data_IF_056278638777
#
_entry.id   IF_056278638777
#
_cell.length_a   1.000
_cell.length_b   1.000
_cell.length_c   1.000
_cell.angle_alpha   90.00
_cell.angle_beta   90.00
_cell.angle_gamma   90.00
#
_symmetry.space_group_name_H-M   'P 1'
#
loop_
_entity.id
_entity.type
_entity.pdbx_description
1 polymer ?
#
# COMPACT_ATOMS: atom_id res chain seq x y z
N UNK A 1 21.92 13.34 -3.23
CA UNK A 1 22.38 11.85 -3.40
C UNK A 1 21.03 11.32 -4.17
N UNK A 2 21.50 11.41 -5.45
CA UNK A 2 21.43 11.07 -6.89
C UNK A 2 20.64 9.60 -6.56
N UNK A 3 19.51 9.54 -7.16
CA UNK A 3 19.07 8.65 -6.97
C UNK A 3 19.40 7.64 -8.51
N UNK A 4 20.24 5.82 -8.31
CA UNK A 4 20.39 5.41 -9.60
C UNK A 4 19.23 5.17 -10.28
N UNK A 5 19.06 5.32 -11.57
CA UNK A 5 17.82 5.49 -12.68
C UNK A 5 17.14 4.07 -12.13
N UNK A 6 15.84 3.93 -11.65
CA UNK A 6 15.19 2.37 -11.85
C UNK A 6 15.26 2.01 -13.23
N UNK A 7 15.56 0.77 -12.87
CA UNK A 7 14.90 0.00 -13.95
C UNK A 7 14.11 0.03 -14.72
N UNK A 8 13.66 -0.59 -15.80
CA UNK A 8 12.12 -0.41 -16.24
C UNK A 8 11.06 -1.51 -15.19
N UNK A 9 11.71 -3.05 -14.77
CA UNK A 9 11.01 -3.33 -13.65
C UNK A 9 11.02 -3.18 -12.25
N UNK A 10 11.88 -2.33 -12.34
CA UNK A 10 11.36 -1.45 -10.85
C UNK A 10 10.87 -0.65 -11.06
N UNK A 11 10.83 0.45 -11.92
CA UNK A 11 9.34 0.86 -12.30
C UNK A 11 7.94 0.54 -12.14
N UNK A 12 7.73 -0.72 -13.03
CA UNK A 12 6.92 -1.54 -12.87
C UNK A 12 6.41 -2.08 -11.75
N UNK A 13 7.25 -2.17 -10.64
CA UNK A 13 7.24 -3.04 -9.36
C UNK A 13 6.61 -2.00 -8.77
N UNK A 14 6.85 -0.86 -8.85
CA UNK A 14 6.65 0.23 -8.22
C UNK A 14 5.41 0.66 -8.06
N UNK A 15 5.00 0.75 -9.34
CA UNK A 15 4.01 1.52 -9.52
C UNK A 15 2.78 0.12 -9.46
N UNK A 16 2.84 -1.26 -9.53
CA UNK A 16 2.43 -2.16 -9.09
C UNK A 16 1.89 -1.91 -7.48
N UNK A 17 2.82 -1.90 -6.51
CA UNK A 17 2.64 -1.55 -4.87
C UNK A 17 2.20 -0.18 -4.61
N UNK A 18 2.43 0.64 -5.27
CA UNK A 18 2.00 1.93 -4.91
C UNK A 18 -0.01 1.55 -5.30
N UNK A 19 0.09 0.98 -6.66
CA UNK A 19 -1.89 0.50 -6.41
C UNK A 19 -2.13 -0.25 -5.64
N UNK A 20 -1.07 -1.60 -5.41
CA UNK A 20 -1.78 -2.52 -4.46
C UNK A 20 -1.98 -1.67 -2.76
N UNK A 21 -1.07 -0.74 -2.39
CA UNK A 21 -1.03 -0.47 -0.61
C UNK A 21 -2.95 0.67 -0.99
N UNK A 22 -3.00 1.21 -2.51
CA UNK A 22 -3.98 2.44 -2.47
C UNK A 22 -5.27 1.67 -2.40
N UNK A 23 -5.15 0.07 -2.95
CA UNK A 23 -6.49 -0.85 -3.08
C UNK A 23 -7.19 -0.91 -1.82
N UNK A 24 -5.82 -1.30 -0.95
CA UNK A 24 -6.26 -1.62 -0.06
C UNK A 24 -6.87 -0.52 1.12
N UNK A 25 -6.20 0.83 1.30
CA UNK A 25 -6.75 1.86 1.76
C UNK A 25 -8.25 1.97 1.32
N UNK A 26 -8.45 1.96 0.00
CA UNK A 26 -9.73 2.02 -0.38
C UNK A 26 -10.55 1.08 0.20
N UNK A 27 -10.50 0.08 0.03
CA UNK A 27 -11.00 -1.46 0.73
C UNK A 27 -11.33 -1.33 2.25
N UNK A 28 -10.40 -0.60 2.92
CA UNK A 28 -10.52 -0.47 4.42
C UNK A 28 -11.58 0.32 4.88
N UNK A 29 -11.00 2.01 3.74
CA UNK A 29 -12.37 2.88 4.04
C UNK A 29 -13.63 2.42 3.44
N UNK A 30 -13.92 1.87 2.65
CA UNK A 30 -15.47 1.32 2.28
C UNK A 30 -16.17 0.24 3.28
N UNK A 31 -15.60 -0.08 4.11
CA UNK A 31 -16.11 -1.36 4.98
C UNK A 31 -15.70 -0.49 6.25
N UNK A 32 -15.24 0.47 6.49
CA UNK A 32 -15.22 0.80 8.15
C UNK A 32 -15.45 2.51 8.46
N UNK A 33 -15.56 3.00 7.01
CA UNK A 33 -16.19 4.79 7.09
C UNK A 33 -17.55 4.90 6.14
N UNK A 34 -18.19 5.78 6.33
CA UNK A 34 -19.58 6.09 5.76
C UNK A 34 -19.15 6.03 4.38
N UNK A 35 -19.78 5.57 3.50
CA UNK A 35 -20.20 6.12 2.29
C UNK A 35 -20.34 7.74 1.67
N UNK A 36 -21.21 7.98 2.33
CA UNK A 36 -21.30 9.64 2.59
C UNK A 36 -19.94 10.70 3.00
N UNK A 37 -18.96 10.13 3.51
CA UNK A 37 -17.97 10.91 3.84
C UNK A 37 -16.67 10.94 2.77
N UNK A 38 -17.08 9.84 1.44
CA UNK A 38 -15.88 10.10 0.71
C UNK A 38 -16.02 10.81 -0.36
N UNK A 39 -15.37 11.72 0.18
CA UNK A 39 -15.03 13.60 -0.96
C UNK A 39 -13.85 12.91 -2.13
N UNK A 40 -12.90 12.14 -1.62
CA UNK A 40 -11.95 12.01 -2.15
C UNK A 40 -11.49 11.16 -3.04
N UNK A 41 -10.64 10.90 -4.03
CA UNK A 41 -10.00 9.94 -4.44
C UNK A 41 -8.58 9.28 -4.39
N UNK A 42 -8.54 7.82 -4.16
CA UNK A 42 -7.69 7.35 -4.08
C UNK A 42 -6.68 7.39 -5.05
N UNK A 43 -5.37 6.78 -4.72
CA UNK A 43 -4.49 6.44 -6.30
C UNK A 43 -4.78 4.89 -7.42
N UNK A 44 -5.94 4.35 -6.38
CA UNK A 44 -6.38 3.52 -7.41
C UNK A 44 -7.40 3.87 -8.62
N UNK A 45 -8.18 5.31 -7.85
CA UNK A 45 -8.91 5.64 -8.39
C UNK A 45 -10.70 5.04 -7.60
N UNK A 46 -10.63 4.73 -6.46
CA UNK A 46 -11.84 4.73 -5.50
C UNK A 46 -11.80 5.68 -4.68
N UNK A 47 -13.40 5.83 -4.39
CA UNK A 47 -13.43 7.34 -3.55
C UNK A 47 -13.54 6.45 -1.87
N UNK A 48 -12.62 7.66 -1.65
CA UNK A 48 -12.24 7.47 -0.24
C UNK A 48 -12.75 8.71 1.00
N UNK A 49 -12.68 8.84 1.80
CA UNK A 49 -12.75 9.95 3.04
C UNK A 49 -11.60 10.49 3.07
N UNK A 50 -11.43 11.78 3.57
CA UNK A 50 -9.94 12.77 3.80
C UNK A 50 -9.11 11.78 4.46
N UNK A 51 -9.38 11.50 5.39
CA UNK A 51 -8.29 10.66 6.26
C UNK A 51 -7.36 9.60 5.44
N UNK A 52 -8.40 8.58 4.75
CA UNK A 52 -8.25 7.79 4.24
C UNK A 52 -7.05 8.21 2.89
N UNK A 53 -7.53 9.48 2.77
CA UNK A 53 -6.75 9.78 1.37
C UNK A 53 -5.60 10.67 1.63
N UNK A 54 -5.08 10.97 2.86
CA UNK A 54 -3.43 11.62 3.46
C UNK A 54 -3.03 9.96 3.75
N UNK A 55 -3.59 9.05 4.67
CA UNK A 55 -2.85 7.85 4.71
C UNK A 55 -2.70 7.18 2.89
N UNK A 56 -3.42 7.07 1.65
CA UNK A 56 -2.63 7.03 0.71
C UNK A 56 -1.87 7.88 -0.16
N UNK A 57 -1.76 8.91 0.00
CA UNK A 57 -0.70 10.14 -0.78
C UNK A 57 0.61 9.93 0.26
N UNK A 58 0.40 9.37 1.45
CA UNK A 58 1.36 8.88 1.96
C UNK A 58 2.15 7.91 2.01
N UNK A 59 1.23 6.87 1.59
CA UNK A 59 1.39 5.75 1.72
C UNK A 59 2.41 5.30 0.03
N UNK A 60 1.97 6.19 -0.88
CA UNK A 60 2.67 6.36 -2.63
C UNK A 60 3.86 7.24 -2.37
N UNK A 61 4.05 8.24 -1.58
CA UNK A 61 5.03 9.10 -1.69
C UNK A 61 6.59 8.06 -0.82
N UNK A 62 5.88 7.83 0.40
CA UNK A 62 6.67 6.07 0.41
C UNK A 62 7.28 5.44 -0.65
N UNK A 63 6.27 4.46 -0.92
CA UNK A 63 6.91 3.52 -2.13
C UNK A 63 7.72 4.18 -3.39
N UNK A 64 7.31 5.42 -3.60
CA UNK A 64 7.91 6.21 -4.65
C UNK A 64 9.19 6.48 -4.39
N UNK A 65 9.61 7.00 -3.20
CA UNK A 65 11.11 7.01 -2.15
C UNK A 65 11.63 6.06 -1.93
N UNK A 66 11.16 4.74 -1.75
CA UNK A 66 11.72 3.72 -1.70
C UNK A 66 13.04 3.52 -1.86
N UNK A 67 14.24 3.18 -1.08
CA UNK A 67 15.56 3.06 -1.68
C UNK A 67 15.59 1.28 -2.26
N UNK A 68 15.01 0.54 -1.45
CA UNK A 68 15.03 -1.19 -1.16
C UNK A 68 14.33 -1.66 -2.25
N UNK A 69 13.46 -1.27 -3.26
CA UNK A 69 12.53 -1.85 -3.71
C UNK A 69 12.94 -2.62 -4.67
N UNK A 70 14.61 -2.95 -5.06
CA UNK A 70 14.67 -4.09 -6.17
C UNK A 70 14.80 -5.79 -5.00
N UNK A 71 15.19 -5.42 -3.76
CA UNK A 71 15.50 -6.42 -2.36
C UNK A 71 14.47 -6.49 -1.66
N UNK A 72 13.58 -5.73 -1.33
CA UNK A 72 12.87 -5.86 -0.01
C UNK A 72 11.63 -6.49 -0.75
N UNK A 73 10.92 -7.75 0.18
CA UNK A 73 9.75 -8.58 -0.21
C UNK A 73 8.34 -7.64 0.51
N UNK A 74 8.64 -7.41 1.93
CA UNK A 74 7.62 -6.34 2.18
C UNK A 74 7.86 -5.21 3.03
N UNK A 75 6.89 -4.31 3.06
CA UNK A 75 7.19 -3.10 3.65
C UNK A 75 7.47 -2.96 5.14
N UNK A 76 7.25 -4.71 6.22
CA UNK A 76 7.69 -4.27 7.84
C UNK A 76 9.05 -5.00 7.64
N UNK A 77 9.74 -5.57 6.39
CA UNK A 77 11.22 -6.12 6.63
C UNK A 77 11.93 -4.60 6.30
N UNK A 78 11.90 -3.62 6.56
CA UNK A 78 12.76 -2.75 6.38
C UNK A 78 13.28 -1.91 7.58
N UNK A 79 14.77 -2.62 7.55
CA UNK A 79 15.20 -1.82 8.47
C UNK A 79 15.01 -0.23 8.79
N UNK A 80 14.91 0.55 8.31
CA UNK A 80 14.49 1.80 8.21
C UNK A 80 13.14 2.41 8.84
N UNK A 81 13.31 3.03 9.96
CA UNK A 81 12.13 3.34 9.94
C UNK A 81 11.21 4.36 9.40
N UNK A 82 10.59 3.97 7.92
CA UNK A 82 10.42 4.83 7.10
C UNK A 82 9.12 5.80 7.20
N UNK A 83 8.10 4.90 7.86
CA UNK A 83 7.06 5.20 8.80
C UNK A 83 6.74 5.99 10.33
N UNK A 84 6.29 7.21 9.84
CA UNK A 84 5.67 7.79 11.60
C UNK A 84 5.10 6.60 12.26
N UNK A 85 5.10 6.10 13.42
CA UNK A 85 4.91 5.25 14.52
C UNK A 85 3.07 5.30 14.17
N UNK A 86 2.51 6.75 14.26
CA UNK A 86 1.07 6.69 13.87
C UNK A 86 0.17 6.44 12.50
N UNK A 87 1.64 6.43 11.25
CA UNK A 87 0.85 5.95 10.12
C UNK A 87 1.12 4.42 9.77
N UNK A 88 2.23 4.24 10.76
CA UNK A 88 2.42 2.49 10.49
C UNK A 88 1.32 2.00 11.31
N UNK A 89 0.91 2.44 12.37
CA UNK A 89 -0.58 1.84 13.17
C UNK A 89 -1.52 1.98 11.82
N UNK A 90 -1.89 3.07 11.16
CA UNK A 90 -2.96 2.94 10.45
C UNK A 90 -3.09 2.32 9.12
N UNK A 91 -1.26 1.81 8.86
CA UNK A 91 -1.25 1.46 8.39
C UNK A 91 -1.52 -0.58 7.92
N UNK A 92 -1.18 -0.79 9.28
CA UNK A 92 -1.08 -1.93 9.68
C UNK A 92 -3.10 -2.74 10.12
N UNK A 93 -3.92 -1.22 10.55
CA UNK A 93 -5.22 -1.67 10.83
C UNK A 93 -5.37 -2.15 9.41
N UNK A 94 -5.20 -1.40 8.06
CA UNK A 94 -5.80 -1.22 7.03
C UNK A 94 -4.83 -2.46 6.29
N UNK A 95 -3.69 -2.95 6.62
CA UNK A 95 -3.56 -4.75 6.01
C UNK A 95 -4.03 -5.57 6.52
N UNK A 96 -4.30 -6.12 8.10
CA UNK A 96 -4.63 -6.55 8.82
C UNK A 96 -6.37 -6.67 7.99
N UNK A 97 -7.04 -5.78 7.58
CA UNK A 97 -8.86 -5.76 7.80
C UNK A 97 -8.46 -6.05 6.19
N UNK A 98 -7.71 -5.44 5.07
CA UNK A 98 -7.93 -5.49 3.71
C UNK A 98 -7.30 -6.75 3.29
N UNK A 99 -5.51 -7.39 4.13
CA UNK A 99 -4.89 -8.23 3.22
C UNK A 99 -6.12 -9.94 3.58
N UNK A 100 -6.43 -10.46 4.06
CA UNK A 100 -7.69 -11.24 4.00
C UNK A 100 -8.56 -11.02 3.13
N UNK A 101 -9.00 -9.94 2.66
CA UNK A 101 -10.20 -9.73 1.94
C UNK A 101 -9.51 -9.38 0.41
N UNK A 102 -8.69 -9.05 0.33
CA UNK A 102 -7.86 -8.63 -0.98
C UNK A 102 -7.33 -10.46 -1.71
N UNK A 103 -6.94 -11.21 -0.74
CA UNK A 103 -6.98 -12.56 -0.98
C UNK A 103 -7.77 -13.22 -1.61
N UNK A 104 -9.04 -12.98 -1.38
CA UNK A 104 -10.74 -13.47 -2.40
C UNK A 104 -10.64 -12.68 -3.65
N UNK A 105 -10.14 -11.96 -4.28
CA UNK A 105 -10.11 -11.02 -5.02
C UNK A 105 -8.56 -11.63 -5.95
N UNK A 106 -7.56 -12.29 -5.34
CA UNK A 106 -6.68 -12.46 -6.27
C UNK A 106 -5.98 -13.96 -5.37
N UNK A 107 -6.74 -15.17 -5.32
CA UNK A 107 -6.33 -16.09 -4.54
C UNK A 107 -4.87 -17.01 -5.07
N UNK A 108 -4.57 -16.27 -6.37
CA UNK A 108 -2.87 -17.38 -6.56
C UNK A 108 -1.86 -16.34 -6.46
N UNK A 109 -2.02 -15.05 -5.95
CA UNK A 109 -0.64 -14.62 -5.47
C UNK A 109 -0.76 -14.52 -4.03
N UNK A 110 -1.95 -14.97 -3.49
CA UNK A 110 -1.48 -14.97 -1.82
C UNK A 110 -1.52 -16.86 -1.55
N UNK A 111 -1.67 -17.44 -2.05
CA UNK A 111 -1.13 -18.84 -2.05
C UNK A 111 0.20 -19.26 -2.40
N UNK A 112 0.83 -18.30 -3.37
CA UNK A 112 2.22 -18.11 -3.74
C UNK A 112 3.11 -17.43 -2.47
N UNK A 113 2.64 -16.54 -2.13
CA UNK A 113 3.44 -15.84 -0.73
C UNK A 113 3.20 -16.72 0.72
N UNK A 114 2.13 -17.70 0.82
CA UNK A 114 1.66 -18.43 1.73
C UNK A 114 2.99 -19.87 1.81
N UNK A 115 3.22 -20.18 0.45
CA UNK A 115 4.19 -21.22 -0.47
C UNK A 115 5.36 -20.96 -0.34
N UNK A 116 6.17 -19.55 0.15
CA UNK A 116 7.57 -19.04 0.18
C UNK A 116 7.23 -18.40 1.56
N UNK A 117 7.62 -19.61 2.32
CA UNK A 117 8.69 -19.27 3.58
C UNK A 117 9.78 -19.59 3.08
#
# INVERSE_FOLDING_TARGET
MDRPADSPAIAKRREREKRTISCMIALYCAGNHDPAERTETAFCREPICPDCAELDAYAVNRTEQCRRMETKTSCDECESHCYRPEMREAIRRTMRYSGPRMMTKHPVAAIRHLLKR
#
